data_IF_280328568426
#
_entry.id   IF_280328568426
#
_cell.length_a   1.000
_cell.length_b   1.000
_cell.length_c   1.000
_cell.angle_alpha   90.00
_cell.angle_beta   90.00
_cell.angle_gamma   90.00
#
_symmetry.space_group_name_H-M   'P 1'
#
loop_
_entity.id
_entity.type
_entity.pdbx_description
1 polymer ?
#
# COMPACT_ATOMS: atom_id res chain seq x y z
N UNK A 1 1.03 7.22 3.73
CA UNK A 1 1.05 6.15 2.64
C UNK A 1 0.96 4.82 3.97
N UNK A 2 1.86 4.49 4.36
CA UNK A 2 1.57 3.30 4.87
C UNK A 2 0.26 3.54 6.22
N UNK A 3 -0.04 4.34 6.76
CA UNK A 3 -1.10 4.60 8.22
C UNK A 3 -2.87 4.91 7.14
N UNK A 4 -2.27 4.68 5.49
CA UNK A 4 -3.49 4.84 4.88
C UNK A 4 -3.64 3.70 4.35
N UNK A 5 -2.77 2.54 3.81
CA UNK A 5 -2.96 1.08 3.42
C UNK A 5 -3.19 0.37 4.50
N UNK A 6 -2.52 0.16 5.65
CA UNK A 6 -3.18 -0.04 6.53
C UNK A 6 -4.96 -0.27 7.16
N UNK A 7 -5.11 1.07 6.86
CA UNK A 7 -6.37 1.60 7.03
C UNK A 7 -7.64 0.75 6.49
N UNK A 8 -6.81 1.08 4.79
CA UNK A 8 -7.76 0.14 3.58
C UNK A 8 -7.90 -1.30 4.01
N UNK A 9 -6.76 -1.52 4.43
CA UNK A 9 -6.37 -3.32 4.56
C UNK A 9 -7.52 -3.85 5.56
N UNK A 10 -7.28 -3.23 6.49
CA UNK A 10 -8.56 -3.12 7.66
C UNK A 10 -10.08 -3.32 7.73
N UNK A 11 -10.37 -1.73 6.54
CA UNK A 11 -11.76 -2.14 6.17
C UNK A 11 -12.34 -3.28 5.14
N UNK A 12 -10.72 -3.50 4.14
CA UNK A 12 -11.67 -4.70 3.38
C UNK A 12 -11.69 -5.80 4.07
N UNK A 13 -11.12 -6.23 5.58
CA UNK A 13 -11.23 -7.44 6.36
C UNK A 13 -12.62 -7.32 6.78
N UNK A 14 -12.65 -5.80 6.78
CA UNK A 14 -14.18 -5.74 7.79
C UNK A 14 -15.17 -6.06 7.43
N UNK A 15 -15.60 -5.50 5.84
CA UNK A 15 -16.40 -5.60 5.12
C UNK A 15 -16.30 -7.29 4.59
N UNK A 16 -15.34 -7.81 4.34
CA UNK A 16 -15.34 -9.27 4.04
C UNK A 16 -15.62 -10.12 5.42
N UNK A 17 -15.80 -9.65 6.65
CA UNK A 17 -16.10 -10.31 7.51
C UNK A 17 -17.49 -10.36 7.87
N UNK A 18 -18.18 -8.91 7.46
CA UNK A 18 -19.71 -8.62 7.67
C UNK A 18 -20.16 -9.38 6.46
N UNK A 19 -19.96 -9.50 5.10
CA UNK A 19 -20.57 -10.59 4.29
C UNK A 19 -20.08 -11.69 4.75
N UNK A 20 -19.44 -12.42 5.18
CA UNK A 20 -19.25 -13.86 6.08
C UNK A 20 -20.85 -13.78 6.44
N UNK A 21 -20.61 -13.00 8.10
CA UNK A 21 -21.34 -12.46 8.89
C UNK A 21 -22.77 -12.85 8.46
N UNK A 22 -23.42 -11.89 7.37
CA UNK A 22 -24.39 -11.98 6.63
C UNK A 22 -24.88 -12.98 5.91
N UNK A 23 -23.75 -13.32 5.50
CA UNK A 23 -24.17 -14.90 4.01
C UNK A 23 -24.35 -16.17 5.45
N UNK A 24 -23.94 -16.23 6.09
CA UNK A 24 -23.79 -17.51 7.32
C UNK A 24 -24.74 -17.45 8.08
N UNK A 25 -25.63 -15.97 8.52
CA UNK A 25 -26.75 -16.03 9.05
C UNK A 25 -27.73 -17.20 8.95
N UNK A 26 -28.31 -17.81 10.35
CA UNK A 26 -29.41 -18.15 10.29
C UNK A 26 -30.32 -17.67 9.45
N UNK A 27 -30.74 -16.61 9.93
CA UNK A 27 -31.99 -16.60 8.95
C UNK A 27 -31.33 -15.41 7.39
N UNK A 28 -32.46 -16.10 6.32
CA UNK A 28 -32.36 -15.37 4.91
C UNK A 28 -31.39 -14.11 5.08
N UNK A 29 -30.60 -13.95 4.16
CA UNK A 29 -29.57 -12.58 3.86
C UNK A 29 -31.19 -11.69 3.27
N UNK A 30 -30.64 -10.17 3.88
CA UNK A 30 -31.32 -9.26 3.40
C UNK A 30 -30.82 -9.07 2.20
N UNK A 31 -31.59 -9.09 1.26
CA UNK A 31 -30.66 -9.03 -0.49
C UNK A 31 -30.40 -7.96 -0.41
N UNK A 32 -30.75 -6.52 -0.49
CA UNK A 32 -30.35 -5.25 0.16
C UNK A 32 -28.81 -5.31 0.89
N UNK A 33 -29.04 -5.50 2.08
CA UNK A 33 -27.59 -5.18 2.68
C UNK A 33 -26.57 -6.17 2.68
N UNK A 34 -26.82 -7.25 1.76
CA UNK A 34 -25.39 -8.30 1.54
C UNK A 34 -25.16 -7.58 -0.21
N UNK A 35 -26.05 -7.24 -1.16
CA UNK A 35 -25.84 -6.24 -2.20
C UNK A 35 -24.94 -5.01 -1.99
N UNK A 36 -25.30 -4.49 -0.84
CA UNK A 36 -24.33 -3.23 -0.42
C UNK A 36 -23.25 -3.60 0.20
N UNK A 37 -23.29 -4.27 0.95
CA UNK A 37 -21.73 -4.74 1.18
C UNK A 37 -20.31 -5.36 0.05
N UNK A 38 -21.44 -6.03 -1.04
CA UNK A 38 -20.39 -6.26 -1.68
C UNK A 38 -20.11 -5.59 -2.97
N UNK A 39 -20.67 -4.14 -3.11
CA UNK A 39 -20.80 -3.24 -3.61
C UNK A 39 -19.55 -2.76 -3.42
N UNK A 40 -19.45 -2.33 -1.71
CA UNK A 40 -18.81 -1.51 -1.27
C UNK A 40 -17.60 -1.92 -0.96
N UNK A 41 -17.25 -3.61 -0.95
CA UNK A 41 -16.33 -4.35 -0.52
C UNK A 41 -15.62 -3.85 -2.44
N UNK A 42 -16.26 -4.31 -3.29
CA UNK A 42 -15.88 -4.38 -4.28
C UNK A 42 -15.01 -2.74 -4.68
N UNK A 43 -15.88 -2.08 -4.39
CA UNK A 43 -15.49 -0.60 -4.59
C UNK A 43 -13.75 -0.09 -3.74
N UNK A 44 -13.74 -0.77 -2.78
CA UNK A 44 -12.83 -0.35 -1.85
C UNK A 44 -11.15 -1.08 -2.37
N UNK A 45 -11.96 -2.32 -2.90
CA UNK A 45 -10.61 -3.50 -3.77
C UNK A 45 -10.05 -2.74 -4.64
N UNK A 46 -10.70 -2.32 -5.84
CA UNK A 46 -10.49 -1.71 -7.04
C UNK A 46 -9.76 -0.19 -7.37
N UNK A 47 -10.45 0.46 -5.92
CA UNK A 47 -9.45 1.77 -5.21
C UNK A 47 -8.39 1.70 -4.81
N UNK A 48 -8.28 0.54 -4.13
CA UNK A 48 -7.10 0.05 -3.46
C UNK A 48 -5.94 -0.37 -4.40
N UNK A 49 -6.10 -1.05 -5.15
CA UNK A 49 -5.51 -1.76 -6.55
C UNK A 49 -5.03 -0.58 -7.42
N UNK A 50 -6.18 0.13 -7.40
CA UNK A 50 -5.63 0.87 -8.42
C UNK A 50 -4.03 1.94 -8.33
N UNK A 51 -4.55 2.59 -6.42
CA UNK A 51 -4.08 3.39 -5.73
C UNK A 51 -2.36 2.65 -5.53
N UNK A 52 -2.26 1.26 -5.29
CA UNK A 52 -1.07 0.26 -4.74
C UNK A 52 -0.26 0.50 -6.44
N UNK A 53 -1.13 -0.09 -7.61
CA UNK A 53 -0.87 0.04 -8.56
C UNK A 53 0.51 1.39 -9.49
N UNK A 54 -0.05 2.41 -9.16
CA UNK A 54 0.41 3.77 -9.13
C UNK A 54 1.90 3.92 -8.56
N UNK A 55 1.35 3.72 -6.89
CA UNK A 55 2.46 3.44 -5.76
C UNK A 55 4.06 3.10 -5.95
N UNK A 56 3.67 1.54 -6.76
CA UNK A 56 4.83 0.53 -6.64
C UNK A 56 5.35 0.82 -7.96
N UNK A 57 4.31 1.72 -8.91
CA UNK A 57 5.29 1.67 -10.82
C UNK A 57 6.01 2.85 -10.04
N UNK A 58 5.30 4.21 -9.03
CA UNK A 58 6.38 4.96 -8.85
C UNK A 58 7.59 4.98 -8.54
N UNK A 59 7.78 3.60 -7.13
CA UNK A 59 8.57 3.01 -6.74
C UNK A 59 9.67 2.17 -7.14
N UNK A 60 9.20 1.47 -8.55
CA UNK A 60 9.89 0.75 -8.99
C UNK A 60 11.03 1.86 -10.08
N UNK A 61 10.36 2.97 -10.63
CA UNK A 61 10.56 4.28 -11.55
C UNK A 61 11.36 4.74 -10.68
N UNK A 62 11.41 4.76 -9.37
CA UNK A 62 12.37 5.65 -8.41
C UNK A 62 13.85 4.41 -8.05
N UNK A 63 13.67 3.42 -8.24
CA UNK A 63 14.93 2.78 -8.03
C UNK A 63 14.83 2.30 -6.33
N UNK A 64 13.63 2.42 -5.89
CA UNK A 64 13.65 2.45 -4.95
C UNK A 64 13.22 1.18 -4.24
N UNK A 65 12.23 -0.08 -5.60
CA UNK A 65 11.51 -1.35 -5.67
C UNK A 65 12.01 -2.10 -6.90
N UNK A 66 12.88 -3.25 -6.50
CA UNK A 66 13.13 -4.34 -7.77
C UNK A 66 11.94 -4.70 -8.32
N UNK A 67 11.98 -4.47 -9.71
CA UNK A 67 10.98 -4.76 -10.39
C UNK A 67 10.61 -5.87 -10.71
N UNK A 68 11.14 -7.34 -10.18
CA UNK A 68 10.84 -8.43 -9.72
C UNK A 68 9.68 -8.80 -8.72
N UNK A 69 10.10 -7.83 -8.52
CA UNK A 69 9.26 -8.14 -6.94
C UNK A 69 8.02 -7.79 -6.61
N UNK A 70 8.17 -6.38 -7.50
CA UNK A 70 6.77 -5.62 -8.06
C UNK A 70 5.91 -6.26 -8.66
N UNK A 71 6.29 -6.76 -9.76
CA UNK A 71 5.44 -7.77 -10.81
C UNK A 71 5.09 -9.04 -10.08
N UNK A 72 5.79 -9.66 -9.28
CA UNK A 72 5.23 -10.58 -8.38
C UNK A 72 3.90 -10.23 -7.40
N UNK A 73 4.24 -9.18 -7.12
CA UNK A 73 2.72 -8.77 -5.75
C UNK A 73 1.73 -7.96 -7.11
N UNK A 74 2.07 -7.61 -8.24
CA UNK A 74 0.93 -6.89 -9.20
C UNK A 74 0.24 -8.08 -9.84
N UNK A 75 1.16 -9.01 -9.88
CA UNK A 75 0.59 -10.53 -10.33
C UNK A 75 -0.20 -11.46 -9.38
N UNK A 76 0.07 -11.06 -8.29
CA UNK A 76 -0.84 -11.55 -7.00
C UNK A 76 -1.93 -10.80 -6.73
N UNK A 77 -2.06 -9.58 -6.47
CA UNK A 77 -3.06 -8.64 -6.98
C UNK A 77 -4.42 -8.90 -8.31
N UNK A 78 -3.73 -9.17 -9.26
CA UNK A 78 -4.86 -8.95 -10.19
C UNK A 78 -5.21 -10.53 -10.08
N UNK A 79 -4.73 -11.65 -9.91
CA UNK A 79 -5.27 -13.12 -9.67
C UNK A 79 -6.35 -12.97 -8.74
N UNK A 80 -6.13 -12.32 -7.26
CA UNK A 80 -7.16 -12.26 -5.98
C UNK A 80 -8.72 -11.19 -6.94
N UNK A 81 -8.53 -10.36 -7.62
CA UNK A 81 -8.83 -9.25 -8.27
C UNK A 81 -10.01 -9.89 -9.29
N UNK A 82 -9.26 -10.83 -9.81
CA UNK A 82 -9.84 -11.61 -11.32
C UNK A 82 -10.43 -13.03 -10.27
N UNK A 83 -10.36 -13.61 -9.49
CA UNK A 83 -10.83 -14.47 -8.14
C UNK A 83 -12.61 -13.61 -8.18
N UNK A 84 -12.36 -12.94 -7.19
CA UNK A 84 -13.84 -11.69 -6.86
C UNK A 84 -14.39 -11.30 -7.92
N UNK A 85 -14.19 -11.14 -9.29
CA UNK A 85 -15.05 -10.93 -9.95
C UNK A 85 -15.56 -12.13 -11.16
N UNK A 86 -15.05 -13.04 -10.48
CA UNK A 86 -15.29 -14.46 -11.19
C UNK A 86 -16.46 -15.00 -10.44
N UNK A 87 -15.81 -14.65 -9.08
CA UNK A 87 -17.23 -14.81 -7.71
C UNK A 87 -18.35 -14.23 -7.73
N UNK A 88 -18.33 -12.91 -8.45
CA UNK A 88 -19.10 -11.95 -7.80
C UNK A 88 -20.68 -12.47 -9.63
N UNK A 89 -19.57 -12.65 -10.01
CA UNK A 89 -20.30 -13.58 -11.66
C UNK A 89 -21.21 -14.97 -10.80
N UNK A 90 -20.01 -15.80 -10.49
CA UNK A 90 -20.88 -17.42 -10.16
C UNK A 90 -21.97 -16.97 -9.67
N UNK A 91 -22.07 -16.11 -8.36
CA UNK A 91 -22.91 -15.76 -7.51
C UNK A 91 -24.11 -14.54 -7.26
N UNK A 92 -24.69 -14.40 -8.17
CA UNK A 92 -25.99 -13.47 -8.64
C UNK A 92 -26.95 -13.41 -7.43
N UNK A 93 -27.16 -12.05 -7.13
CA UNK A 93 -28.26 -12.31 -5.38
C UNK A 93 -29.48 -13.31 -5.36
N UNK A 94 -29.97 -13.12 -7.01
CA UNK A 94 -30.91 -14.65 -7.01
C UNK A 94 -30.25 -15.92 -6.73
N UNK A 95 -29.22 -16.30 -6.68
CA UNK A 95 -28.67 -17.61 -6.61
C UNK A 95 -28.34 -17.73 -5.15
N UNK A 96 -27.92 -16.77 -4.49
CA UNK A 96 -26.75 -16.52 -2.78
C UNK A 96 -28.72 -16.53 -2.01
N UNK A 97 -29.80 -15.96 -2.35
CA UNK A 97 -30.60 -16.13 -1.62
C UNK A 97 -31.02 -17.30 -1.30
N UNK A 98 -31.09 -18.56 -2.96
CA UNK A 98 -31.25 -20.19 -2.52
C UNK A 98 -30.33 -21.19 -2.03
N UNK A 99 -29.09 -20.24 -2.03
CA UNK A 99 -27.51 -20.71 -1.60
C UNK A 99 -27.21 -19.79 -0.79
N UNK A 100 -27.10 -19.50 0.47
CA UNK A 100 -26.59 -18.29 1.22
C UNK A 100 -25.28 -19.35 2.00
N UNK A 101 -25.46 -20.12 2.23
CA UNK A 101 -24.10 -21.36 2.36
C UNK A 101 -22.53 -21.55 1.86
N UNK A 102 -23.58 -21.98 0.46
CA UNK A 102 -23.03 -22.49 -0.52
C UNK A 102 -22.21 -20.64 -1.25
N UNK A 103 -22.87 -19.91 -1.08
CA UNK A 103 -21.64 -18.25 -1.24
C UNK A 103 -20.93 -18.19 0.11
N UNK A 104 -21.17 -18.51 1.10
CA UNK A 104 -20.40 -18.02 2.29
C UNK A 104 -19.05 -19.21 2.37
N UNK A 105 -19.38 -20.23 1.50
CA UNK A 105 -18.10 -21.70 1.68
C UNK A 105 -17.39 -20.92 0.38
N UNK A 106 -18.24 -20.68 -1.00
CA UNK A 106 -17.14 -20.10 -1.94
C UNK A 106 -16.49 -18.92 -1.85
N UNK A 107 -17.04 -18.02 -0.81
CA UNK A 107 -16.43 -16.73 -0.61
C UNK A 107 -15.19 -16.58 0.29
N UNK A 108 -14.98 -17.65 1.24
CA UNK A 108 -14.08 -17.60 2.91
C UNK A 108 -12.79 -17.86 1.89
N UNK A 109 -12.86 -18.97 0.84
CA UNK A 109 -10.80 -19.32 0.44
C UNK A 109 -10.55 -17.49 -0.47
N UNK A 110 -11.32 -16.83 -0.71
CA UNK A 110 -11.43 -15.54 -1.48
C UNK A 110 -11.03 -14.64 -0.13
N UNK A 111 -11.63 -14.72 1.15
CA UNK A 111 -10.80 -13.66 2.40
C UNK A 111 -9.72 -14.31 2.96
N UNK A 112 -9.38 -15.96 2.58
CA UNK A 112 -8.26 -16.18 3.66
C UNK A 112 -7.27 -15.78 2.84
N UNK A 113 -7.42 -15.74 1.06
CA UNK A 113 -6.33 -15.18 0.14
C UNK A 113 -5.81 -13.85 0.38
N UNK A 114 -6.72 -13.32 0.62
CA UNK A 114 -6.90 -11.93 0.76
C UNK A 114 -5.81 -11.40 2.00
N UNK A 115 -6.56 -12.28 3.40
CA UNK A 115 -5.63 -12.16 4.65
C UNK A 115 -4.00 -12.16 4.38
N UNK A 116 -3.88 -13.63 3.61
CA UNK A 116 -2.52 -13.80 3.30
C UNK A 116 -1.64 -12.57 2.19
N UNK A 117 -1.87 -12.00 1.04
CA UNK A 117 -1.52 -11.10 0.27
C UNK A 117 -1.55 -9.71 1.08
N UNK A 118 -2.44 -9.43 2.18
CA UNK A 118 -2.05 -8.09 2.75
C UNK A 118 -0.62 -8.57 4.17
N UNK A 119 -0.96 -9.04 4.84
CA UNK A 119 0.35 -9.72 5.60
C UNK A 119 1.75 -9.93 4.77
N UNK A 120 2.08 -10.23 3.40
CA UNK A 120 2.69 -10.37 2.92
C UNK A 120 3.51 -9.22 2.29
N UNK A 121 2.32 -8.09 2.16
CA UNK A 121 2.17 -6.52 1.34
C UNK A 121 3.39 -6.06 2.63
N UNK A 122 2.49 -6.55 4.21
CA UNK A 122 2.46 -5.21 5.31
C UNK A 122 4.03 -5.60 5.14
N UNK A 123 4.25 -7.27 5.35
CA UNK A 123 5.67 -7.40 5.71
C UNK A 123 6.69 -7.06 5.23
N UNK A 124 7.05 -7.15 3.35
CA UNK A 124 7.63 -7.43 1.93
C UNK A 124 7.74 -5.98 1.28
N UNK A 125 6.45 -5.62 1.34
CA UNK A 125 6.63 -4.05 0.54
C UNK A 125 6.43 -2.83 1.38
N UNK A 126 5.77 -2.51 1.98
CA UNK A 126 5.69 -0.96 3.25
C UNK A 126 6.81 -1.52 3.77
N UNK A 127 7.46 -2.42 4.63
CA UNK A 127 8.84 -2.49 4.80
C UNK A 127 9.77 -1.56 4.14
N UNK A 128 9.70 -2.17 3.04
CA UNK A 128 11.04 -2.04 2.08
C UNK A 128 10.70 -0.58 1.34
N UNK A 129 9.43 -0.27 1.42
CA UNK A 129 9.26 1.20 0.86
C UNK A 129 9.69 2.58 1.51
N UNK A 130 9.47 1.89 3.11
CA UNK A 130 10.09 2.67 4.18
C UNK A 130 11.37 2.78 4.54
N UNK A 131 11.88 1.73 4.68
CA UNK A 131 13.76 1.81 4.76
C UNK A 131 13.85 2.44 3.43
N UNK A 132 13.82 2.55 2.31
CA UNK A 132 14.27 3.35 1.24
C UNK A 132 13.65 4.40 1.58
N UNK A 133 12.61 4.89 2.06
CA UNK A 133 12.08 6.19 2.10
C UNK A 133 13.22 7.04 3.38
N UNK A 134 13.47 6.29 4.30
CA UNK A 134 14.31 6.43 5.73
C UNK A 134 15.94 7.05 5.02
N UNK A 135 16.15 6.02 4.15
CA UNK A 135 17.58 6.49 3.85
C UNK A 135 17.99 6.90 2.82
N UNK A 136 17.48 7.80 2.06
CA UNK A 136 16.96 8.95 1.37
C UNK A 136 17.04 10.30 1.97
N UNK A 137 16.49 10.38 3.02
CA UNK A 137 16.03 11.40 3.73
C UNK A 137 17.81 11.74 4.59
N UNK A 138 18.08 10.46 4.89
CA UNK A 138 19.47 10.53 5.65
C UNK A 138 20.52 10.59 4.29
N UNK A 139 20.42 10.25 3.30
CA UNK A 139 21.37 10.90 2.08
C UNK A 139 21.71 12.33 2.10
N UNK A 140 20.59 12.92 2.24
CA UNK A 140 20.00 14.06 1.51
C UNK A 140 20.52 15.24 2.86
N UNK A 141 20.39 14.72 3.99
CA UNK A 141 21.27 14.99 5.01
C UNK A 141 22.85 15.47 5.07
N UNK A 142 23.02 14.48 5.08
CA UNK A 142 24.38 14.13 4.73
C UNK A 142 24.82 15.08 3.46
N UNK A 143 24.31 15.44 2.58
CA UNK A 143 24.75 16.19 1.39
C UNK A 143 24.69 17.61 1.43
N UNK A 144 24.31 18.11 2.79
CA UNK A 144 23.85 19.13 3.05
C UNK A 144 24.83 19.63 4.42
N UNK A 145 25.17 18.83 4.43
CA UNK A 145 26.77 19.24 5.84
C UNK A 145 27.82 19.28 5.18
N UNK A 146 28.12 19.18 3.64
CA UNK A 146 29.26 18.97 3.37
C UNK A 146 29.91 20.28 2.58
N UNK A 147 28.96 21.04 2.35
CA UNK A 147 29.28 22.38 1.91
C UNK A 147 29.60 23.70 2.51
N UNK A 148 30.00 23.48 4.02
CA UNK A 148 30.28 24.51 4.62
C UNK A 148 31.65 24.32 5.73
N UNK A 149 32.77 23.93 4.77
CA UNK A 149 33.92 24.13 5.55
C UNK A 149 35.06 23.99 5.02
N UNK A 150 35.59 25.48 4.01
CA UNK A 150 36.71 25.72 3.82
C UNK A 150 37.09 27.11 2.79
N UNK A 151 37.54 28.00 3.80
CA UNK A 151 39.08 28.34 4.40
C UNK A 151 39.42 29.57 4.12
N UNK A 152 39.48 30.08 5.62
CA UNK A 152 40.76 30.99 5.68
C UNK A 152 40.76 31.16 7.32
N UNK A 153 41.83 30.13 7.64
CA UNK A 153 42.90 30.79 8.85
C UNK A 153 44.40 30.96 8.51
N UNK A 154 44.32 31.94 8.08
CA UNK A 154 46.35 32.12 8.07
C UNK A 154 46.22 33.69 9.09
N UNK A 155 47.07 33.73 10.56
CA UNK A 155 47.69 35.07 10.70
C UNK A 155 49.00 35.44 10.09
N UNK A 156 49.58 36.25 10.11
CA UNK A 156 50.80 36.95 10.58
C UNK A 156 50.55 38.30 10.26
N UNK A 157 51.31 38.91 11.30
CA UNK A 157 51.60 40.06 11.50
C UNK A 157 52.72 40.72 10.69
N UNK A 158 52.52 41.85 10.14
CA UNK A 158 53.46 43.09 9.94
C UNK A 158 52.94 44.38 10.45
N UNK A 159 53.91 45.07 11.19
CA UNK A 159 53.68 46.25 11.66
C UNK A 159 53.98 47.36 10.75
N UNK A 160 53.22 48.81 11.28
CA UNK A 160 53.39 50.25 11.33
C UNK A 160 54.75 50.47 10.72
N UNK A 161 54.90 51.16 9.72
CA UNK A 161 55.16 52.89 9.96
C UNK A 161 54.93 53.80 9.00
N UNK A 162 54.57 54.76 9.12
CA UNK A 162 54.41 56.19 8.61
C UNK A 162 55.42 56.50 7.35
N UNK A 163 55.61 57.10 6.79
CA UNK A 163 55.90 59.06 6.21
C UNK A 163 55.64 58.95 4.65
N UNK A 164 54.65 60.18 4.24
CA UNK A 164 54.68 61.04 3.15
C UNK A 164 56.54 61.68 3.75
N UNK A 165 57.16 62.92 2.81
CA UNK A 165 56.61 63.04 0.97
C UNK A 165 57.83 63.09 0.23
N UNK A 166 57.02 63.65 -1.24
CA UNK A 166 57.55 64.83 -1.51
C UNK A 166 57.24 65.19 -3.37
#
# INVERSE_FOLDING_TARGET
MKAVHAAEHRQMLDLAAEILAEASARQPCRRDSLARLRLSFSRLVNTHCEEEGRTIRAAVDAGSLCPRIAAAFHRELQQWRTALVCLNSAWPSARIEHDQRGFASAFRPLVDDLRSYIAREESQILDKLQSAALSRDASRYKGMAATDTCRATHPLKLAVESRLPK
#
